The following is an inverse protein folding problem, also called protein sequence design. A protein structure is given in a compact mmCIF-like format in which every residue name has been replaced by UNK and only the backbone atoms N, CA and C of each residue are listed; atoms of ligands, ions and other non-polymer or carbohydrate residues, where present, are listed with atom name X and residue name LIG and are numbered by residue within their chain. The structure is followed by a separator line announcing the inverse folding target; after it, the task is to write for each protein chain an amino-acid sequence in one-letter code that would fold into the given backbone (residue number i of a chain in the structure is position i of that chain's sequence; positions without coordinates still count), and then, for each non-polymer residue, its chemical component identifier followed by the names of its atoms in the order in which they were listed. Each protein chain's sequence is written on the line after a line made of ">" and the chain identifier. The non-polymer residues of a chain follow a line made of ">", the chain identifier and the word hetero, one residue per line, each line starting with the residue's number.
data_IF_313600086257
#
_entry.id   IF_313600086257
#
_cell.length_a   1.000
_cell.length_b   1.000
_cell.length_c   1.000
_cell.angle_alpha   90.00
_cell.angle_beta   90.00
_cell.angle_gamma   90.00
#
_symmetry.space_group_name_H-M   'P 1'
#
loop_
_entity.id
_entity.type
_entity.pdbx_description
1 polymer ?
#
# COMPACT_ATOMS: atom_id res chain seq x y z
N UNK A 1 -4.56 -1.15 -29.66
CA UNK A 1 -3.48 -0.73 -29.45
C UNK A 1 -3.66 0.21 -28.35
N UNK A 2 -2.96 -0.30 -26.67
CA UNK A 2 -2.94 1.02 -25.45
C UNK A 2 -1.85 1.12 -25.58
N UNK A 3 -1.86 2.72 -25.09
CA UNK A 3 -0.55 3.71 -25.13
C UNK A 3 -0.85 4.16 -24.02
N UNK A 4 0.45 3.77 -23.10
CA UNK A 4 0.52 4.12 -21.55
C UNK A 4 1.59 5.39 -21.93
N UNK A 5 0.78 6.92 -21.31
CA UNK A 5 1.42 7.74 -21.61
C UNK A 5 2.04 8.04 -20.01
N UNK A 6 3.43 8.58 -19.78
CA UNK A 6 4.41 8.79 -18.99
C UNK A 6 4.43 10.22 -18.54
N UNK A 7 3.86 10.80 -17.82
CA UNK A 7 3.36 12.47 -17.12
C UNK A 7 4.77 12.70 -16.47
N UNK A 8 6.19 11.87 -16.21
CA UNK A 8 7.34 12.61 -15.27
C UNK A 8 8.40 12.88 -16.17
N UNK A 9 7.77 13.20 -17.35
CA UNK A 9 8.98 13.33 -18.39
C UNK A 9 10.27 12.69 -18.45
N UNK A 10 10.58 11.32 -17.71
CA UNK A 10 11.40 10.22 -17.06
C UNK A 10 11.82 9.98 -18.60
N UNK A 11 12.61 10.27 -19.22
CA UNK A 11 13.47 9.76 -20.28
C UNK A 11 14.19 7.59 -20.52
N UNK A 12 14.21 7.48 -18.98
CA UNK A 12 14.68 6.39 -18.79
C UNK A 12 14.41 5.78 -17.48
N UNK A 13 13.54 5.42 -17.01
CA UNK A 13 12.83 5.21 -15.67
C UNK A 13 13.58 4.19 -14.97
N UNK A 14 14.39 4.02 -13.99
CA UNK A 14 14.68 2.80 -13.61
C UNK A 14 13.75 1.69 -13.41
N UNK A 15 14.08 0.38 -14.54
CA UNK A 15 13.06 -0.69 -13.94
C UNK A 15 13.52 -1.19 -12.68
N UNK A 16 12.43 -1.46 -11.85
CA UNK A 16 13.24 -2.14 -10.83
C UNK A 16 12.33 -3.49 -10.60
N UNK A 17 13.07 -4.68 -10.59
CA UNK A 17 12.24 -5.82 -10.54
C UNK A 17 10.92 -5.87 -9.48
N UNK A 18 9.77 -6.44 -9.62
CA UNK A 18 8.99 -6.43 -8.79
C UNK A 18 9.53 -7.49 -7.61
N UNK A 19 9.45 -7.63 -6.39
CA UNK A 19 9.69 -8.89 -5.52
C UNK A 19 8.45 -10.37 -5.92
N UNK A 20 8.81 -11.50 -5.74
CA UNK A 20 8.01 -12.50 -6.36
C UNK A 20 6.65 -11.96 -5.04
N UNK A 21 5.46 -12.15 -5.37
CA UNK A 21 4.17 -12.56 -4.54
C UNK A 21 4.50 -13.80 -3.95
N UNK A 22 4.27 -13.70 -2.54
CA UNK A 22 4.78 -15.33 -1.71
C UNK A 22 3.13 -16.02 -2.03
N UNK A 23 3.32 -17.42 -2.04
CA UNK A 23 2.35 -17.89 -2.38
C UNK A 23 1.50 -18.33 -1.62
N UNK A 24 1.16 -17.91 -0.39
CA UNK A 24 0.60 -18.23 0.31
C UNK A 24 0.38 -16.91 1.65
N UNK A 25 -0.07 -16.65 2.06
CA UNK A 25 0.18 -15.22 3.65
C UNK A 25 -0.19 -15.83 4.84
N UNK A 26 -0.09 -17.14 4.78
CA UNK A 26 0.23 -17.93 6.50
C UNK A 26 1.48 -17.35 7.41
N UNK A 27 1.61 -17.02 8.40
CA UNK A 27 2.72 -16.64 9.07
C UNK A 27 3.46 -15.24 8.51
N UNK A 28 2.54 -14.59 7.35
CA UNK A 28 3.28 -13.51 6.86
C UNK A 28 2.29 -12.24 7.85
N UNK A 29 2.69 -10.77 7.46
CA UNK A 29 2.12 -10.05 7.98
C UNK A 29 1.48 -9.11 7.35
N UNK A 30 0.70 -8.48 7.03
CA UNK A 30 0.36 -7.10 6.36
C UNK A 30 0.14 -5.92 6.64
N UNK A 31 0.64 -4.82 5.94
CA UNK A 31 0.86 -3.49 6.54
C UNK A 31 -0.10 -3.01 5.74
N UNK A 32 -1.55 -2.25 6.47
CA UNK A 32 -2.53 -1.24 5.66
C UNK A 32 -1.88 -0.02 5.67
N UNK A 33 -1.35 0.99 4.83
CA UNK A 33 -1.34 2.46 4.75
C UNK A 33 -2.37 3.18 4.79
N UNK A 34 -2.84 3.74 5.65
CA UNK A 34 -3.96 4.95 5.32
C UNK A 34 -3.16 6.23 4.61
N UNK A 35 -3.49 6.60 3.87
CA UNK A 35 -2.80 7.89 3.34
C UNK A 35 -3.71 8.92 3.27
N UNK A 36 -4.77 9.09 4.61
CA UNK A 36 -5.35 10.53 5.03
C UNK A 36 -6.46 11.08 4.14
N UNK A 37 -6.88 9.82 2.88
CA UNK A 37 -8.02 10.43 2.59
C UNK A 37 -9.40 10.14 2.60
N UNK A 38 -10.42 11.00 2.61
CA UNK A 38 -11.76 10.81 2.76
C UNK A 38 -12.51 9.49 3.23
N UNK A 39 -12.58 8.72 3.42
CA UNK A 39 -13.35 7.76 3.79
C UNK A 39 -12.33 6.05 3.75
N UNK A 40 -11.00 6.89 3.68
CA UNK A 40 -10.13 5.62 3.51
C UNK A 40 -10.36 4.77 4.68
N UNK A 41 -10.47 5.30 6.14
CA UNK A 41 -10.78 4.81 7.11
C UNK A 41 -11.87 3.00 6.87
N UNK A 42 -12.75 3.88 5.99
CA UNK A 42 -13.95 2.83 5.91
C UNK A 42 -13.80 1.67 5.29
N UNK A 43 -12.89 1.56 3.79
CA UNK A 43 -12.32 0.77 3.21
C UNK A 43 -11.49 -0.30 4.19
N UNK A 44 -10.49 0.61 4.45
CA UNK A 44 -9.23 0.24 5.20
C UNK A 44 -9.89 -1.00 6.65
N UNK A 45 -10.55 -0.58 7.46
CA UNK A 45 -11.46 -0.97 8.61
C UNK A 45 -11.90 -2.41 7.81
N UNK A 46 -12.53 -2.21 6.91
CA UNK A 46 -13.54 -3.64 6.18
C UNK A 46 -12.13 -4.81 5.89
N UNK A 47 -11.36 -4.24 5.37
CA UNK A 47 -10.30 -4.87 4.81
C UNK A 47 -9.17 -5.80 6.23
N UNK A 48 -9.15 -4.41 7.11
CA UNK A 48 -8.47 -5.02 8.27
C UNK A 48 -9.71 -6.31 9.22
N UNK A 49 -10.83 -6.33 9.25
CA UNK A 49 -11.91 -7.41 9.67
C UNK A 49 -11.36 -8.66 9.13
N UNK A 50 -11.40 -8.47 7.75
CA UNK A 50 -11.58 -9.66 6.76
C UNK A 50 -10.03 -10.52 7.01
N UNK A 51 -9.25 -9.53 7.11
CA UNK A 51 -8.19 -9.78 7.16
C UNK A 51 -7.68 -10.96 8.31
N UNK A 52 -8.34 -10.45 9.75
CA UNK A 52 -8.26 -10.87 11.11
C UNK A 52 -9.55 -11.72 10.74
N UNK A 53 -10.59 -12.04 10.30
CA UNK A 53 -11.04 -13.77 10.36
C UNK A 53 -10.40 -15.06 9.97
N UNK A 54 -9.75 -14.20 8.55
CA UNK A 54 -8.64 -15.32 8.38
C UNK A 54 -7.12 -15.63 9.08
N UNK A 55 -7.74 -14.91 10.48
CA UNK A 55 -5.90 -15.47 11.39
C UNK A 55 -4.52 -14.82 10.63
N UNK A 56 -4.83 -13.46 9.49
CA UNK A 56 -3.71 -12.80 9.03
C UNK A 56 -3.40 -11.96 10.44
N UNK A 57 -1.76 -11.86 10.33
CA UNK A 57 -1.64 -10.66 11.46
C UNK A 57 -1.76 -9.38 10.32
N UNK A 58 -2.32 -7.92 11.04
CA UNK A 58 -2.64 -6.92 10.28
C UNK A 58 -1.39 -5.56 11.15
N UNK A 59 -0.91 -5.00 10.13
CA UNK A 59 -0.39 -3.72 11.12
C UNK A 59 -1.18 -2.65 10.52
N UNK A 60 -1.45 -1.53 11.07
CA UNK A 60 -2.28 -0.21 10.38
C UNK A 60 -1.13 0.98 10.74
N UNK A 61 -0.63 1.84 9.96
CA UNK A 61 0.10 2.63 9.84
C UNK A 61 -1.13 4.25 8.64
N UNK A 62 -0.81 5.22 9.50
CA UNK A 62 -1.68 6.24 9.26
C UNK A 62 -0.69 7.55 8.99
N UNK A 63 -1.06 7.56 7.33
CA UNK A 63 -0.22 9.32 7.76
C UNK A 63 -0.98 10.61 8.16
N UNK A 64 0.04 11.50 8.90
CA UNK A 64 -0.97 12.69 9.68
C UNK A 64 -1.65 13.59 8.78
N UNK A 65 -1.59 13.53 7.22
CA UNK A 65 -2.34 14.82 6.52
C UNK A 65 -1.87 14.16 5.06
N UNK A 66 -3.12 14.35 4.54
CA UNK A 66 -2.80 13.95 2.89
C UNK A 66 -1.89 14.63 1.91
N UNK A 67 -1.75 15.91 2.53
CA UNK A 67 -0.81 16.75 1.39
C UNK A 67 0.75 16.72 1.60
N UNK A 68 1.15 16.23 2.50
CA UNK A 68 2.68 16.19 2.65
C UNK A 68 2.93 14.90 1.81
N UNK A 69 4.49 14.57 2.15
CA UNK A 69 4.87 13.29 2.03
C UNK A 69 4.75 12.09 3.43
N UNK A 70 4.63 11.15 3.33
CA UNK A 70 4.66 9.71 4.29
C UNK A 70 5.39 10.38 4.82
N UNK A 71 5.66 10.48 6.42
CA UNK A 71 6.96 10.35 7.30
C UNK A 71 7.91 9.02 7.02
N UNK A 72 9.17 9.80 7.10
CA UNK A 72 10.75 8.52 6.86
C UNK A 72 10.39 7.26 7.70
N UNK A 73 9.59 7.19 8.82
CA UNK A 73 9.33 6.05 9.79
C UNK A 73 8.35 5.36 8.92
N UNK A 74 7.27 5.63 7.82
CA UNK A 74 6.62 4.95 7.77
C UNK A 74 6.89 5.21 5.74
N UNK A 75 7.90 4.96 5.33
CA UNK A 75 8.11 4.68 3.91
C UNK A 75 8.87 3.42 3.27
N UNK A 76 8.31 3.36 2.40
CA UNK A 76 9.09 1.43 1.82
C UNK A 76 10.39 1.74 1.06
#
# INVERSE_FOLDING_TARGET
>A
MTVLLDPTAERSPTKRPRLPRPDKLDGLTIGLLDIAKPRGDVFLDRLDERLKERGIAVRRYKKPTNTRPAPLPLQQ
#
